data_IF_423479047470
#
_entry.id   IF_423479047470
#
_cell.length_a   1.000
_cell.length_b   1.000
_cell.length_c   1.000
_cell.angle_alpha   90.00
_cell.angle_beta   90.00
_cell.angle_gamma   90.00
#
_symmetry.space_group_name_H-M   'P 1'
#
loop_
_entity.id
_entity.type
_entity.pdbx_description
1 polymer ?
#
# COMPACT_ATOMS: atom_id res chain seq x y z
N UNK A 1 6.65 -15.10 4.08
CA UNK A 1 5.89 -13.67 3.92
C UNK A 1 4.29 -14.54 4.38
N UNK A 2 3.78 -13.62 4.88
CA UNK A 2 2.18 -14.09 5.85
C UNK A 2 1.08 -13.87 5.13
N UNK A 3 0.22 -14.18 4.93
CA UNK A 3 -0.99 -14.41 4.60
C UNK A 3 -2.04 -14.61 5.02
N UNK A 4 -3.54 -14.01 4.66
CA UNK A 4 -4.82 -13.74 4.70
C UNK A 4 -5.78 -13.97 4.35
N UNK A 5 -7.14 -13.96 4.49
CA UNK A 5 -8.19 -14.49 3.52
C UNK A 5 -8.73 -12.38 3.19
N UNK A 6 -9.43 -12.74 1.70
CA UNK A 6 -9.87 -11.22 1.00
C UNK A 6 -11.51 -11.82 1.89
N UNK A 7 -12.28 -10.88 1.39
CA UNK A 7 -13.56 -11.35 1.86
C UNK A 7 -14.25 -12.25 0.66
N UNK A 8 -13.48 -12.65 -0.47
CA UNK A 8 -13.78 -13.96 -1.17
C UNK A 8 -13.34 -14.98 -0.79
N UNK A 9 -12.51 -14.78 0.70
CA UNK A 9 -12.00 -16.45 0.85
C UNK A 9 -9.95 -16.38 -0.16
N UNK A 10 -9.89 -15.54 -1.00
CA UNK A 10 -8.59 -15.90 -1.45
C UNK A 10 -7.47 -15.72 -0.44
N UNK A 11 -6.45 -16.59 -0.85
CA UNK A 11 -4.87 -16.28 0.22
C UNK A 11 -4.56 -15.17 -0.19
N UNK A 12 -4.24 -13.94 0.22
CA UNK A 12 -3.04 -12.52 -0.34
C UNK A 12 -3.01 -12.25 1.14
N UNK A 13 -1.53 -11.95 0.15
CA UNK A 13 -0.51 -11.24 1.36
C UNK A 13 -1.14 -10.17 2.17
N UNK A 14 -0.63 -10.45 3.68
CA UNK A 14 -1.09 -9.95 4.69
C UNK A 14 -1.33 -8.28 4.38
N UNK A 15 -0.01 -8.29 3.77
CA UNK A 15 0.38 -6.41 3.48
C UNK A 15 -0.45 -5.86 2.62
N UNK A 16 -0.98 -6.33 1.47
CA UNK A 16 -1.56 -5.87 0.80
C UNK A 16 -3.14 -5.52 1.29
N UNK A 17 -3.46 -6.54 2.18
CA UNK A 17 -4.40 -5.85 2.84
C UNK A 17 -4.51 -4.64 4.15
N UNK A 18 -3.04 -4.48 4.50
CA UNK A 18 -2.91 -3.64 5.46
C UNK A 18 -2.86 -2.53 4.51
N UNK A 19 -2.04 -2.26 3.49
CA UNK A 19 -2.16 -1.11 2.41
C UNK A 19 -3.26 -0.36 2.17
N UNK A 20 -4.04 -1.54 1.59
CA UNK A 20 -5.65 -1.47 1.27
C UNK A 20 -6.30 -0.28 1.86
N UNK A 21 -6.30 -0.91 3.78
CA UNK A 21 -7.34 -0.44 4.44
C UNK A 21 -6.55 0.85 4.89
N UNK A 22 -5.08 1.22 4.51
CA UNK A 22 -4.76 2.32 5.33
C UNK A 22 -5.30 3.31 4.01
N UNK A 23 -4.84 3.06 2.68
CA UNK A 23 -5.54 4.10 1.46
C UNK A 23 -6.41 4.31 1.55
N UNK A 24 -7.32 3.29 1.52
CA UNK A 24 -8.95 3.63 2.02
C UNK A 24 -9.51 4.56 2.94
N UNK A 25 -8.78 4.12 4.46
CA UNK A 25 -9.10 5.33 5.85
C UNK A 25 -8.72 6.42 5.21
N UNK A 26 -7.49 6.70 4.91
CA UNK A 26 -7.18 8.31 4.58
C UNK A 26 -7.99 8.91 3.40
N UNK A 27 -8.79 7.93 2.39
CA UNK A 27 -9.42 8.94 1.60
C UNK A 27 -8.82 8.21 0.01
N UNK A 28 -7.67 7.89 0.37
CA UNK A 28 -6.56 7.75 -1.10
C UNK A 28 -8.03 7.58 -2.33
N UNK A 29 -9.05 6.97 -2.45
CA UNK A 29 -10.09 6.65 -3.57
C UNK A 29 -10.52 8.43 -3.61
N UNK A 30 -10.36 9.10 -3.48
CA UNK A 30 -10.44 10.38 -3.41
C UNK A 30 -9.49 10.99 -3.52
N UNK A 31 -8.41 10.99 -3.53
CA UNK A 31 -7.09 11.60 -4.05
C UNK A 31 -6.80 11.89 -5.65
N UNK A 32 -6.40 12.67 -6.00
CA UNK A 32 -6.60 13.26 -7.41
C UNK A 32 -5.57 12.03 -8.40
N UNK A 33 -5.98 11.42 -9.31
CA UNK A 33 -5.12 10.73 -9.78
C UNK A 33 -4.93 9.77 -9.34
N UNK A 34 -5.04 8.89 -8.32
CA UNK A 34 -4.38 7.71 -7.28
C UNK A 34 -4.63 6.61 -8.30
N UNK A 35 -3.45 6.15 -8.18
CA UNK A 35 -3.31 5.00 -9.25
C UNK A 35 -2.61 5.37 -10.68
N UNK A 36 -2.78 6.63 -11.06
CA UNK A 36 -2.20 7.14 -11.85
C UNK A 36 -1.01 8.32 -11.89
N UNK A 37 -0.64 9.13 -11.06
CA UNK A 37 0.38 10.00 -10.29
C UNK A 37 1.09 8.93 -9.86
N UNK A 38 2.42 9.57 -10.30
CA UNK A 38 3.44 9.01 -9.12
C UNK A 38 3.85 10.21 -7.91
N UNK A 39 3.98 9.29 -7.19
CA UNK A 39 4.67 9.61 -5.97
C UNK A 39 6.27 10.46 -6.19
N UNK A 40 6.73 11.68 -5.65
CA UNK A 40 7.56 12.02 -5.92
C UNK A 40 9.22 10.77 -5.00
N UNK A 41 9.80 10.44 -5.42
CA UNK A 41 10.58 9.49 -5.26
C UNK A 41 11.59 9.38 -4.01
N UNK A 42 11.63 10.30 -3.01
CA UNK A 42 12.04 10.66 -1.60
C UNK A 42 11.36 9.39 -0.70
N UNK A 43 10.39 8.91 -0.81
CA UNK A 43 9.84 8.27 0.63
C UNK A 43 9.86 6.62 0.32
N UNK A 44 10.07 6.55 -1.05
CA UNK A 44 9.66 4.98 -1.77
C UNK A 44 10.64 3.75 -0.58
N UNK A 45 11.57 4.03 -0.46
CA UNK A 45 12.55 3.28 -0.53
C UNK A 45 12.39 2.78 1.51
N UNK A 46 12.36 3.95 2.18
CA UNK A 46 11.79 4.01 3.71
C UNK A 46 10.64 3.56 4.01
N UNK A 47 9.62 3.55 2.73
CA UNK A 47 8.17 2.67 3.02
C UNK A 47 8.72 1.42 2.57
N UNK A 48 9.29 0.98 1.69
CA UNK A 48 9.21 -0.36 1.80
C UNK A 48 10.26 -1.18 2.72
N UNK A 49 10.90 -0.49 3.27
CA UNK A 49 11.56 -1.18 4.40
C UNK A 49 10.35 -1.42 5.58
N UNK A 50 9.92 -0.41 5.82
CA UNK A 50 8.70 -0.73 6.66
C UNK A 50 7.34 -1.76 6.26
N UNK A 51 7.23 -1.63 5.27
CA UNK A 51 6.47 -3.05 4.57
C UNK A 51 6.70 -4.17 4.91
N UNK A 52 8.30 -4.14 4.96
CA UNK A 52 8.75 -5.29 4.72
C UNK A 52 8.70 -6.28 6.31
N UNK A 53 8.74 -5.47 7.12
CA UNK A 53 8.68 -5.77 8.63
C UNK A 53 7.13 -5.39 9.13
N UNK A 54 6.36 -5.52 7.75
CA UNK A 54 4.41 -5.24 7.97
C UNK A 54 3.72 -4.67 8.29
N UNK A 55 4.78 -3.36 8.72
CA UNK A 55 4.22 -1.91 9.15
C UNK A 55 4.00 -1.13 7.59
N UNK A 56 2.71 -0.54 7.93
CA UNK A 56 2.26 0.50 6.90
C UNK A 56 2.35 1.83 7.27
N UNK A 57 3.38 3.32 7.42
CA UNK A 57 3.79 3.68 7.69
C UNK A 57 2.42 5.05 7.65
N UNK A 58 2.10 5.44 8.69
CA UNK A 58 0.56 6.46 8.95
C UNK A 58 0.49 7.75 7.77
N UNK A 59 2.25 8.42 8.13
CA UNK A 59 2.31 9.71 7.08
C UNK A 59 2.72 9.48 5.49
N UNK A 60 2.18 7.80 5.12
CA UNK A 60 2.82 7.59 3.88
C UNK A 60 1.77 8.47 2.60
N UNK A 61 2.83 9.31 1.72
CA UNK A 61 2.11 9.79 0.29
C UNK A 61 1.31 8.95 -0.13
N UNK A 62 -0.11 9.02 -0.59
CA UNK A 62 -0.72 8.05 -0.93
C UNK A 62 -0.95 7.84 -2.81
N UNK A 63 0.03 8.66 -3.20
CA UNK A 63 0.52 8.18 -4.67
C UNK A 63 1.44 7.04 -4.13
N UNK A 64 2.14 7.11 -3.20
CA UNK A 64 3.39 6.42 -3.23
C UNK A 64 2.90 5.28 -2.91
N UNK A 65 1.80 5.05 -2.07
CA UNK A 65 1.58 3.87 -1.32
C UNK A 65 0.71 3.01 -3.01
N UNK A 66 -0.02 3.87 -3.21
CA UNK A 66 -0.72 3.01 -4.70
C UNK A 66 0.24 2.77 -5.31
N UNK A 67 1.30 3.45 -5.86
CA UNK A 67 2.40 3.01 -6.56
C UNK A 67 2.93 1.53 -6.10
N UNK A 68 3.31 1.58 -4.64
CA UNK A 68 3.94 0.10 -3.99
C UNK A 68 2.57 -0.98 -4.33
N UNK A 69 1.56 -1.04 -4.03
CA UNK A 69 0.62 -1.20 -4.25
C UNK A 69 0.21 -2.34 -5.31
N UNK A 70 0.52 -1.19 -6.97
CA UNK A 70 0.32 -1.68 -8.34
C UNK A 70 2.14 -2.34 -8.53
N UNK A 71 3.30 -2.46 -7.84
CA UNK A 71 4.21 -2.88 -7.90
C UNK A 71 4.70 -4.10 -7.06
N UNK A 72 3.21 -4.45 -6.00
CA UNK A 72 3.59 -5.65 -5.37
C UNK A 72 4.07 -6.65 -6.10
N UNK A 73 4.94 -7.29 -5.94
CA UNK A 73 5.10 -8.86 -6.77
C UNK A 73 5.77 -9.45 -5.61
N UNK A 74 5.48 -10.75 -5.43
CA UNK A 74 6.38 -11.61 -4.56
C UNK A 74 7.02 -12.66 -4.92
#
# INVERSE_FOLDING_TARGET
>A
MQCSHDSRGNSVPTILLSMQRHLYSQGGLKAEGIFRINAENGQEMLVREQLNKGVVPYEVDLHCLAGLIKRFNT
#
